data_IF_950267477413
#
_entry.id   IF_950267477413
#
_cell.length_a   1.000
_cell.length_b   1.000
_cell.length_c   1.000
_cell.angle_alpha   90.00
_cell.angle_beta   90.00
_cell.angle_gamma   90.00
#
_symmetry.space_group_name_H-M   'P 1'
#
loop_
_entity.id
_entity.type
_entity.pdbx_description
1 polymer ?
#
# COMPACT_ATOMS: atom_id res chain seq x y z
N UNK A 1 17.40 -1.20 7.65
CA UNK A 1 16.46 -0.16 7.28
C UNK A 1 16.26 -0.63 5.54
N UNK A 2 15.63 -0.91 4.97
CA UNK A 2 16.05 -0.86 3.17
C UNK A 2 14.32 -0.09 2.75
N UNK A 3 14.18 0.41 1.69
CA UNK A 3 12.99 1.03 1.57
C UNK A 3 12.70 0.15 0.10
N UNK A 4 11.47 0.02 0.05
CA UNK A 4 10.84 -0.86 -1.18
C UNK A 4 9.67 0.04 -1.79
N UNK A 5 10.04 -0.23 -3.30
CA UNK A 5 8.33 0.37 -3.59
C UNK A 5 7.64 -0.85 -4.42
N UNK A 6 6.09 -0.89 -3.81
CA UNK A 6 5.24 -1.70 -3.58
C UNK A 6 4.37 -1.04 -5.02
N UNK A 7 3.50 -1.98 -6.17
CA UNK A 7 2.67 -1.61 -7.00
C UNK A 7 1.24 -1.84 -6.66
N UNK A 8 0.50 -1.03 -6.79
CA UNK A 8 -0.97 -1.96 -6.85
C UNK A 8 -1.83 -1.68 -8.50
N UNK A 9 -2.35 -2.18 -8.59
CA UNK A 9 -3.48 -2.16 -9.97
C UNK A 9 -4.84 -2.24 -9.51
N UNK A 10 -5.63 -1.70 -9.75
CA UNK A 10 -6.86 -1.89 -9.49
C UNK A 10 -7.22 -2.77 -10.44
N UNK A 11 -7.01 -2.88 -12.01
CA UNK A 11 -7.51 -3.41 -13.23
C UNK A 11 -7.37 -4.86 -12.80
N UNK A 12 -6.21 -5.34 -12.25
CA UNK A 12 -5.51 -6.39 -12.09
C UNK A 12 -6.33 -7.07 -10.40
N UNK A 13 -6.35 -6.20 -9.92
CA UNK A 13 -7.02 -6.98 -7.99
C UNK A 13 -7.45 -5.56 -7.34
N UNK A 14 -9.08 -5.75 -7.53
CA UNK A 14 -9.79 -4.49 -7.24
C UNK A 14 -9.28 -4.95 -5.56
N UNK A 15 -9.47 -3.38 -4.77
CA UNK A 15 -9.45 -3.08 -3.46
C UNK A 15 -10.35 -2.79 -2.52
N UNK A 16 -11.72 -3.69 -2.21
CA UNK A 16 -12.75 -3.12 -1.80
C UNK A 16 -12.97 -2.54 -0.82
N UNK A 17 -12.28 -2.44 0.04
CA UNK A 17 -11.84 -1.72 1.19
C UNK A 17 -10.94 -0.07 1.14
N UNK A 18 -10.98 -0.14 -0.10
CA UNK A 18 -10.06 1.09 0.17
C UNK A 18 -10.60 2.55 0.37
N UNK A 19 -11.84 3.18 0.01
CA UNK A 19 -12.19 4.63 0.30
C UNK A 19 -12.28 4.37 2.20
N UNK A 20 -13.18 3.08 2.12
CA UNK A 20 -13.30 2.97 3.87
C UNK A 20 -12.33 3.47 4.79
N UNK A 21 -10.50 2.43 4.43
CA UNK A 21 -9.74 2.74 4.84
C UNK A 21 -8.91 3.69 4.69
N UNK A 22 -9.05 4.67 3.57
CA UNK A 22 -8.35 6.18 3.57
C UNK A 22 -9.32 6.39 4.22
N UNK A 23 -10.41 6.50 4.18
CA UNK A 23 -11.71 7.67 5.26
C UNK A 23 -11.07 7.57 7.05
N UNK A 24 -10.60 5.82 7.26
CA UNK A 24 -10.56 5.92 8.94
C UNK A 24 -9.03 6.52 9.09
N UNK A 25 -8.06 6.61 8.59
CA UNK A 25 -7.10 7.30 8.34
C UNK A 25 -7.19 8.41 8.33
N UNK A 26 -8.29 9.16 7.45
CA UNK A 26 -8.14 10.47 7.80
C UNK A 26 -8.85 10.91 8.77
N UNK A 27 -9.97 10.22 9.35
CA UNK A 27 -10.64 10.63 10.36
C UNK A 27 -10.08 10.06 11.68
N UNK A 28 -8.55 9.97 11.81
CA UNK A 28 -7.81 9.86 13.20
C UNK A 28 -6.92 8.38 13.73
N UNK A 29 -7.26 7.54 12.56
CA UNK A 29 -6.74 6.01 13.06
C UNK A 29 -5.31 6.09 12.01
N UNK A 30 -4.37 5.95 12.90
CA UNK A 30 -2.77 6.19 12.69
C UNK A 30 -2.32 5.37 11.63
N UNK A 31 -2.94 4.07 11.43
CA UNK A 31 -2.53 3.37 10.56
C UNK A 31 -3.56 1.82 10.20
N UNK A 32 -3.28 1.47 9.06
CA UNK A 32 -4.21 0.35 8.67
C UNK A 32 -2.51 -1.06 8.39
N UNK A 33 -2.99 -2.20 8.43
CA UNK A 33 -2.45 -3.44 8.24
C UNK A 33 -2.94 -4.13 6.75
N UNK A 34 -2.54 -4.23 6.04
CA UNK A 34 -2.54 -5.35 4.79
C UNK A 34 -1.50 -6.18 4.54
N UNK A 35 -2.63 -7.19 4.08
CA UNK A 35 -1.75 -8.05 3.53
C UNK A 35 -1.44 -8.13 1.84
N UNK A 36 -0.38 -8.09 1.71
CA UNK A 36 0.53 -7.61 0.29
C UNK A 36 0.86 -9.03 -0.22
N UNK A 37 0.27 -9.61 -1.21
CA UNK A 37 0.59 -10.96 -1.45
C UNK A 37 1.96 -10.63 -2.68
N UNK A 38 2.83 -11.33 -3.15
CA UNK A 38 2.93 -11.66 -4.84
C UNK A 38 4.16 -10.66 -4.41
N UNK A 39 5.14 -10.37 -3.61
CA UNK A 39 6.35 -9.91 -3.06
C UNK A 39 7.09 -10.81 -3.64
N UNK A 40 8.32 -10.62 -4.56
CA UNK A 40 9.31 -11.35 -5.08
C UNK A 40 10.24 -11.09 -4.46
N UNK A 41 10.63 -10.18 -3.33
CA UNK A 41 11.57 -9.78 -2.34
C UNK A 41 10.97 -9.92 -1.10
N UNK A 42 11.98 -10.36 -0.17
CA UNK A 42 11.62 -10.71 1.36
C UNK A 42 11.77 -8.99 1.94
N UNK A 43 10.95 -8.66 2.37
CA UNK A 43 11.02 -7.45 3.37
C UNK A 43 10.76 -7.81 4.79
N UNK A 44 11.80 -7.09 5.54
CA UNK A 44 11.79 -7.65 7.13
C UNK A 44 11.34 -6.59 7.92
N UNK A 45 10.55 -6.70 9.15
CA UNK A 45 9.59 -5.82 9.61
C UNK A 45 10.37 -5.23 10.18
N UNK A 46 10.08 -3.27 9.72
CA UNK A 46 10.52 -2.00 10.10
C UNK A 46 11.14 -1.82 8.82
N UNK A 47 11.14 -2.19 7.70
CA UNK A 47 11.35 -1.72 6.06
C UNK A 47 10.23 -0.93 5.86
N UNK A 48 11.33 0.14 4.81
CA UNK A 48 10.38 1.09 4.70
C UNK A 48 9.42 0.90 3.23
N UNK A 49 8.13 0.87 2.96
CA UNK A 49 7.37 0.43 1.95
C UNK A 49 6.49 2.40 1.19
N UNK A 50 6.76 2.19 0.02
CA UNK A 50 5.54 3.26 -0.48
C UNK A 50 4.83 1.91 -1.43
N UNK A 51 3.73 2.88 -1.58
CA UNK A 51 2.64 2.14 -2.70
C UNK A 51 2.55 2.99 -4.09
N UNK A 52 2.57 2.85 -4.65
CA UNK A 52 2.12 3.03 -6.14
C UNK A 52 1.11 2.77 -6.71
N UNK A 53 0.01 3.51 -7.31
CA UNK A 53 -1.11 2.96 -7.60
C UNK A 53 -0.50 3.02 -9.84
N UNK A 54 -0.87 1.91 -10.54
CA UNK A 54 -0.46 1.73 -12.11
C UNK A 54 -2.02 1.17 -12.78
N UNK A 55 -1.91 1.23 -13.92
CA UNK A 55 -3.28 0.72 -14.53
C UNK A 55 -4.29 1.71 -14.82
N UNK A 56 -4.89 2.64 -13.69
CA UNK A 56 -5.51 3.47 -14.16
C UNK A 56 -4.84 4.97 -13.89
N UNK A 57 -5.61 5.95 -14.60
CA UNK A 57 -4.98 7.55 -13.77
C UNK A 57 -5.76 7.53 -13.04
N UNK A 58 -5.08 8.61 -11.82
CA UNK A 58 -4.18 9.33 -12.08
C UNK A 58 -3.34 8.36 -11.21
N UNK A 59 -1.52 7.91 -12.08
CA UNK A 59 -0.20 6.68 -11.51
C UNK A 59 0.39 7.73 -10.30
N UNK A 60 0.82 7.24 -9.53
CA UNK A 60 1.91 7.67 -8.66
C UNK A 60 1.63 7.05 -7.31
N UNK A 61 2.79 7.51 -6.44
CA UNK A 61 2.52 7.38 -4.85
C UNK A 61 1.18 7.49 -4.34
N UNK A 62 0.55 6.49 -4.07
CA UNK A 62 -0.12 6.97 -3.02
C UNK A 62 -0.79 6.36 -1.52
N UNK A 63 0.52 5.81 -1.33
CA UNK A 63 0.47 5.24 0.02
C UNK A 63 2.11 4.99 0.49
N UNK A 64 2.04 5.27 1.96
CA UNK A 64 3.40 4.93 2.28
C UNK A 64 3.24 3.91 3.94
N UNK A 65 4.53 3.22 4.75
CA UNK A 65 4.21 2.42 5.70
C UNK A 65 5.41 1.59 6.17
N UNK A 66 5.22 0.78 6.48
CA UNK A 66 6.71 -0.21 7.06
C UNK A 66 5.97 -1.60 7.21
N UNK A 67 6.90 -2.38 6.42
CA UNK A 67 6.55 -4.00 7.12
C UNK A 67 6.44 -4.42 8.57
N UNK A 68 5.12 -5.09 8.66
CA UNK A 68 5.01 -5.40 9.85
C UNK A 68 4.86 -7.04 10.15
#
# INVERSE_FOLDING_TARGET
MKAFLITYNPIRRKWEDLEEKSKKISEGNISVTESWPDVDRETKKGDRLFLILQGEGPRGIMASGHAV
#
